data_IF_942407379246
#
_entry.id   IF_942407379246
#
_cell.length_a   1.000
_cell.length_b   1.000
_cell.length_c   1.000
_cell.angle_alpha   90.00
_cell.angle_beta   90.00
_cell.angle_gamma   90.00
#
_symmetry.space_group_name_H-M   'P 1'
#
loop_
_entity.id
_entity.type
_entity.pdbx_description
1 polymer ?
#
# COMPACT_ATOMS: atom_id res chain seq x y z
N UNK A 1 29.30 -3.32 16.66
CA UNK A 1 29.03 -4.38 15.80
C UNK A 1 27.91 -4.62 15.15
N UNK A 2 27.91 -3.57 14.33
CA UNK A 2 26.51 -3.67 13.21
C UNK A 2 26.45 -4.76 12.98
N UNK A 3 25.03 -5.15 13.28
CA UNK A 3 24.63 -6.64 13.51
C UNK A 3 24.23 -6.58 11.84
N UNK A 4 24.71 -7.73 11.22
CA UNK A 4 24.13 -7.94 9.37
C UNK A 4 22.70 -8.10 9.50
N UNK A 5 21.97 -6.59 9.21
CA UNK A 5 20.72 -6.57 8.71
C UNK A 5 20.23 -7.17 7.60
N UNK A 6 20.17 -8.58 7.84
CA UNK A 6 19.10 -9.58 6.59
C UNK A 6 18.45 -8.40 5.69
N UNK A 7 18.78 -8.16 4.74
CA UNK A 7 17.65 -7.40 3.71
C UNK A 7 16.59 -8.18 3.64
N UNK A 8 15.31 -7.41 4.21
CA UNK A 8 14.23 -7.47 4.25
C UNK A 8 13.32 -8.66 5.41
N UNK A 9 15.00 -8.76 6.62
CA UNK A 9 13.69 -9.71 8.15
C UNK A 9 12.38 -9.43 7.98
N UNK A 10 11.77 -10.09 8.14
CA UNK A 10 9.98 -9.77 8.56
C UNK A 10 9.92 -10.69 9.82
N UNK A 11 10.91 -11.24 10.39
CA UNK A 11 10.49 -11.78 11.93
C UNK A 11 9.46 -11.09 12.65
N UNK A 12 10.35 -9.39 13.00
CA UNK A 12 9.82 -8.73 14.06
C UNK A 12 8.43 -8.44 13.36
N UNK A 13 8.25 -7.78 12.18
CA UNK A 13 6.72 -7.44 11.48
C UNK A 13 5.90 -8.11 11.08
N UNK A 14 6.12 -9.04 10.96
CA UNK A 14 5.30 -10.48 10.65
C UNK A 14 4.35 -10.94 12.11
N UNK A 15 4.70 -10.46 13.17
CA UNK A 15 4.07 -11.48 14.57
C UNK A 15 2.78 -10.81 14.63
N UNK A 16 2.83 -9.26 14.37
CA UNK A 16 1.36 -8.23 15.01
C UNK A 16 0.35 -8.67 13.18
N UNK A 17 0.27 -9.37 12.20
CA UNK A 17 -0.17 -9.29 10.91
C UNK A 17 -0.95 -10.53 11.43
N UNK A 18 -2.08 -10.79 10.93
CA UNK A 18 -3.24 -11.82 11.12
C UNK A 18 -2.86 -12.68 9.34
N UNK A 19 -3.01 -13.66 9.73
CA UNK A 19 -2.60 -14.66 8.89
C UNK A 19 -3.44 -14.75 7.43
N UNK A 20 -4.58 -14.21 7.32
CA UNK A 20 -5.98 -13.34 6.64
C UNK A 20 -5.24 -11.89 6.32
N UNK A 21 -4.66 -11.49 6.89
CA UNK A 21 -4.14 -9.76 6.27
C UNK A 21 -2.84 -10.28 5.06
N UNK A 22 -1.51 -11.49 5.22
CA UNK A 22 -0.61 -11.67 4.96
C UNK A 22 -0.98 -12.53 3.53
N UNK A 23 -2.41 -13.17 3.50
CA UNK A 23 -2.61 -13.90 2.39
C UNK A 23 -3.09 -12.97 1.08
N UNK A 24 -4.12 -11.96 1.58
CA UNK A 24 -4.54 -10.80 0.97
C UNK A 24 -3.54 -10.39 0.22
N UNK A 25 -2.32 -9.72 1.19
CA UNK A 25 -0.85 -9.30 0.76
C UNK A 25 -0.44 -10.35 -0.58
N UNK A 26 -0.06 -11.68 -0.40
CA UNK A 26 0.68 -12.42 -0.99
C UNK A 26 -0.50 -12.16 -2.38
N UNK A 27 -2.00 -12.19 -2.52
CA UNK A 27 -2.34 -12.05 -3.36
C UNK A 27 -2.64 -10.66 -3.81
N UNK A 28 -2.51 -9.78 -3.63
CA UNK A 28 -2.38 -8.43 -3.93
C UNK A 28 -0.93 -8.52 -4.92
N UNK A 29 -0.11 -8.92 -4.44
CA UNK A 29 1.12 -8.58 -4.99
C UNK A 29 1.66 -9.74 -6.34
N UNK A 30 0.57 -11.01 -6.04
CA UNK A 30 0.87 -12.32 -7.35
C UNK A 30 0.22 -11.59 -8.64
N UNK A 31 -1.52 -11.21 -8.05
CA UNK A 31 -2.13 -10.38 -9.12
C UNK A 31 -1.32 -9.15 -9.67
N UNK A 32 -0.48 -8.14 -8.54
CA UNK A 32 0.24 -7.31 -9.58
C UNK A 32 1.58 -8.06 -10.67
N UNK A 33 2.06 -8.95 -10.44
CA UNK A 33 3.40 -9.22 -10.57
C UNK A 33 2.80 -10.68 -11.16
N UNK A 34 1.44 -11.59 -11.58
CA UNK A 34 1.84 -12.63 -11.72
C UNK A 34 2.52 -13.71 -10.94
N UNK A 35 1.51 -14.76 -11.24
CA UNK A 35 0.99 -16.54 -10.92
C UNK A 35 2.29 -17.46 -11.57
N UNK A 36 3.11 -16.88 -12.61
CA UNK A 36 4.06 -17.57 -13.05
C UNK A 36 5.35 -18.42 -12.32
N UNK A 37 4.83 -19.55 -12.38
CA UNK A 37 6.03 -20.49 -11.29
C UNK A 37 7.46 -19.66 -11.88
N UNK A 38 8.16 -20.07 -10.72
CA UNK A 38 9.75 -19.35 -10.37
C UNK A 38 10.54 -20.47 -10.39
N UNK A 39 10.33 -21.69 -10.44
CA UNK A 39 10.68 -22.99 -11.03
C UNK A 39 11.60 -22.83 -12.03
N UNK A 40 10.80 -22.82 -13.36
CA UNK A 40 10.96 -23.04 -14.62
C UNK A 40 11.31 -21.77 -15.37
N UNK A 41 10.70 -20.35 -14.91
CA UNK A 41 10.74 -19.52 -15.40
C UNK A 41 11.33 -18.00 -14.93
N UNK A 42 12.12 -17.72 -15.27
CA UNK A 42 13.32 -16.51 -15.18
C UNK A 42 12.77 -15.53 -15.23
N UNK A 43 11.85 -14.64 -14.37
CA UNK A 43 10.79 -13.06 -14.49
C UNK A 43 11.72 -12.36 -14.34
N UNK A 44 12.23 -10.61 -15.16
CA UNK A 44 13.06 -9.77 -14.69
C UNK A 44 11.75 -9.08 -15.20
N UNK A 45 11.54 -8.18 -14.29
CA UNK A 45 10.96 -7.10 -14.16
C UNK A 45 11.73 -5.67 -14.45
N UNK A 46 11.45 -5.16 -15.22
CA UNK A 46 12.56 -3.73 -15.33
C UNK A 46 11.69 -2.32 -14.53
N UNK A 47 12.07 -1.74 -14.18
CA UNK A 47 11.51 -0.56 -13.52
C UNK A 47 12.64 0.22 -13.01
N UNK A 48 11.80 1.74 -13.60
CA UNK A 48 12.73 3.44 -13.76
C UNK A 48 12.89 3.64 -11.67
N UNK A 49 13.63 4.61 -11.47
CA UNK A 49 13.80 4.81 -10.20
C UNK A 49 12.44 5.75 -9.83
N UNK A 50 12.02 6.48 -10.32
CA UNK A 50 10.85 7.36 -10.04
C UNK A 50 9.62 6.78 -10.02
N UNK A 51 9.08 5.72 -10.81
CA UNK A 51 8.09 4.96 -10.57
C UNK A 51 8.34 4.13 -9.06
N UNK A 52 9.31 3.67 -9.25
CA UNK A 52 9.61 2.55 -7.95
C UNK A 52 9.92 3.04 -6.57
N UNK A 53 10.03 4.13 -6.46
CA UNK A 53 9.71 4.80 -5.39
C UNK A 53 8.02 5.39 -4.43
N UNK A 54 7.76 5.33 -5.94
CA UNK A 54 5.86 5.68 -5.81
C UNK A 54 5.29 4.23 -5.36
N UNK A 55 5.68 3.22 -5.97
CA UNK A 55 5.07 1.95 -6.46
C UNK A 55 5.19 1.12 -4.90
N UNK A 56 6.97 1.35 -4.12
CA UNK A 56 6.97 1.44 -2.91
C UNK A 56 6.34 2.04 -1.79
N UNK A 57 5.58 3.38 -2.23
CA UNK A 57 5.01 4.15 -1.33
C UNK A 57 3.63 3.69 -1.20
N UNK A 58 3.18 3.34 -2.43
CA UNK A 58 1.79 2.49 -2.96
C UNK A 58 1.69 1.39 -2.07
N UNK A 59 2.75 0.65 -1.88
CA UNK A 59 2.63 -0.88 -1.44
C UNK A 59 2.46 -0.62 0.30
N UNK A 60 3.63 0.57 0.71
CA UNK A 60 3.02 0.87 2.11
C UNK A 60 1.89 1.17 2.64
N UNK A 61 1.30 2.13 1.58
CA UNK A 61 -0.13 2.61 2.18
C UNK A 61 -1.21 1.61 1.67
N UNK A 62 -1.17 0.48 1.20
CA UNK A 62 -1.85 -1.00 1.25
C UNK A 62 -1.76 -1.76 2.40
N UNK A 63 -0.43 -1.70 2.75
CA UNK A 63 -0.54 -2.38 4.05
C UNK A 63 -1.03 -1.87 5.29
N UNK A 64 -1.14 -0.42 4.98
CA UNK A 64 -1.66 0.38 6.26
C UNK A 64 -3.39 0.55 6.36
N UNK A 65 -4.13 0.26 4.85
CA UNK A 65 -5.30 0.54 4.44
C UNK A 65 -5.53 -0.77 4.84
N UNK A 66 -5.03 -1.96 4.67
CA UNK A 66 -5.59 -3.44 5.37
C UNK A 66 -5.31 -3.45 6.89
N UNK A 67 -4.44 -2.83 7.52
CA UNK A 67 -4.60 -2.79 9.23
C UNK A 67 -6.32 -2.51 9.67
N UNK A 68 -6.37 -0.77 8.56
CA UNK A 68 -7.45 0.19 8.99
C UNK A 68 -8.85 -0.69 9.04
N UNK A 69 -8.72 -2.09 7.75
CA UNK A 69 -9.95 -2.56 7.42
C UNK A 69 -10.06 -3.89 8.11
N UNK A 70 -8.90 -4.32 8.50
CA UNK A 70 -8.91 -5.65 9.50
C UNK A 70 -9.84 -4.76 10.84
N UNK A 71 -9.46 -4.03 11.69
CA UNK A 71 -9.68 -3.11 12.77
C UNK A 71 -11.13 -2.61 12.60
N UNK A 72 -11.81 -2.24 11.12
CA UNK A 72 -12.92 -1.83 11.53
C UNK A 72 -13.93 -3.50 11.31
N UNK A 73 -13.41 -4.73 10.63
CA UNK A 73 -13.99 -5.79 10.69
C UNK A 73 -14.14 -6.45 12.10
N UNK A 74 -13.00 -6.58 12.72
CA UNK A 74 -12.83 -7.02 14.00
C UNK A 74 -13.85 -6.31 14.89
N UNK A 75 -13.94 -4.70 14.87
CA UNK A 75 -15.12 -4.13 15.46
C UNK A 75 -16.21 -4.72 15.28
N UNK A 76 -16.94 -4.64 14.21
CA UNK A 76 -17.82 -5.00 13.58
C UNK A 76 -18.30 -6.01 14.53
N UNK A 77 -17.40 -7.54 13.95
CA UNK A 77 -17.58 -8.90 14.74
C UNK A 77 -18.07 -8.46 15.93
N UNK A 78 -17.13 -7.29 16.66
CA UNK A 78 -17.41 -7.61 18.58
C UNK A 78 -18.86 -7.47 18.40
N UNK A 79 -19.54 -6.27 17.89
CA UNK A 79 -20.79 -5.56 18.12
C UNK A 79 -22.04 -6.72 17.15
N UNK A 80 -21.73 -7.24 16.47
CA UNK A 80 -22.47 -8.12 15.78
C UNK A 80 -22.88 -9.10 16.79
N UNK A 81 -22.22 -9.40 17.61
CA UNK A 81 -22.31 -10.45 18.71
C UNK A 81 -23.80 -10.26 19.66
N UNK A 82 -24.19 -8.94 19.09
CA UNK A 82 -25.60 -8.84 20.31
C UNK A 82 -26.67 -8.85 19.11
N UNK A 83 -26.61 -9.09 18.34
CA UNK A 83 -28.16 -8.75 17.56
C UNK A 83 -28.47 -10.34 17.13
N UNK A 84 -27.89 -11.58 17.41
CA UNK A 84 -28.55 -12.83 17.20
C UNK A 84 -29.26 -13.45 18.08
N UNK A 85 -29.47 -12.69 19.33
CA UNK A 85 -29.91 -13.22 20.52
C UNK A 85 -31.22 -12.39 20.76
N UNK A 86 -31.52 -12.20 19.73
CA UNK A 86 -33.29 -11.93 19.39
C UNK A 86 -34.37 -12.97 19.28
N UNK A 87 -34.36 -14.33 19.87
CA UNK A 87 -34.98 -15.03 18.97
C UNK A 87 -36.03 -14.88 19.12
N UNK A 88 -37.07 -15.90 17.76
CA UNK A 88 -38.21 -15.86 17.42
C UNK A 88 -38.90 -15.69 17.97
N UNK A 89 -40.07 -14.46 17.29
CA UNK A 89 -41.63 -14.17 17.96
C UNK A 89 -42.36 -14.83 16.44
N UNK A 90 -42.68 -15.93 16.28
CA UNK A 90 -43.64 -16.30 15.19
C UNK A 90 -44.85 -15.76 14.91
N UNK A 91 -45.68 -15.50 14.16
CA UNK A 91 -46.80 -15.03 13.92
C UNK A 91 -47.32 -13.89 12.23
N UNK A 92 -47.64 -15.17 11.76
CA UNK A 92 -49.17 -15.06 10.67
C UNK A 92 -48.63 -14.25 9.77
N UNK A 93 -49.27 -14.57 8.22
CA UNK A 93 -49.39 -14.82 7.19
C UNK A 93 -50.13 -13.70 5.97
N UNK A 94 -50.13 -13.52 4.93
CA UNK A 94 -51.10 -13.15 3.47
C UNK A 94 -50.85 -11.90 3.27
N UNK A 95 -50.36 -11.95 2.10
CA UNK A 95 -51.04 -11.33 1.07
C UNK A 95 -50.49 -9.85 0.44
N UNK A 96 -49.80 -9.67 -1.02
CA UNK A 96 -50.75 -8.73 -1.80
C UNK A 96 -49.91 -7.57 -1.90
N UNK A 97 -49.38 -7.29 -3.49
CA UNK A 97 -48.78 -5.96 -4.47
C UNK A 97 -48.37 -5.22 -3.86
N UNK A 98 -47.42 -4.69 -4.71
CA UNK A 98 -47.36 -3.47 -5.48
C UNK A 98 -45.92 -3.31 -6.14
N UNK A 99 -45.95 -3.41 -7.73
CA UNK A 99 -44.22 -2.92 -8.38
C UNK A 99 -44.18 -1.66 -7.97
N UNK A 100 -43.19 -1.32 -8.77
CA UNK A 100 -42.45 0.06 -9.74
C UNK A 100 -41.50 0.81 -8.89
N UNK A 101 -40.28 0.61 -9.67
CA UNK A 101 -39.54 1.98 -9.13
C UNK A 101 -38.15 1.29 -9.83
N UNK A 102 -38.11 1.21 -10.76
CA UNK A 102 -36.60 1.05 -12.00
C UNK A 102 -36.26 2.97 -11.52
N UNK A 103 -34.49 2.65 -11.34
CA UNK A 103 -33.92 3.81 -11.56
C UNK A 103 -32.49 3.81 -10.94
N UNK A 104 -31.32 3.28 -12.56
CA UNK A 104 -29.94 3.97 -12.58
C UNK A 104 -28.89 4.14 -11.67
N UNK A 105 -28.03 3.22 -12.01
CA UNK A 105 -26.55 3.54 -11.81
C UNK A 105 -26.67 5.11 -11.42
N UNK A 106 -25.68 5.20 -9.95
CA UNK A 106 -24.60 5.68 -10.01
C UNK A 106 -23.76 5.04 -9.51
N UNK A 107 -22.51 4.19 -10.41
CA UNK A 107 -20.76 4.48 -10.30
C UNK A 107 -20.59 5.56 -8.63
N UNK A 108 -20.31 5.18 -8.44
CA UNK A 108 -19.02 6.06 -7.19
C UNK A 108 -17.99 5.94 -7.14
N UNK A 109 -17.33 6.11 -8.15
CA UNK A 109 -15.71 6.03 -8.57
C UNK A 109 -15.25 6.81 -7.23
N UNK A 110 -14.71 6.60 -6.27
CA UNK A 110 -14.76 7.63 -5.18
C UNK A 110 -12.92 7.79 -5.21
N UNK A 111 -12.54 8.54 -5.91
CA UNK A 111 -11.34 9.49 -6.54
C UNK A 111 -10.19 8.75 -5.44
N UNK A 112 -9.32 8.47 -5.85
CA UNK A 112 -8.07 8.02 -4.78
C UNK A 112 -7.52 9.34 -5.15
N UNK A 113 -7.93 10.56 -4.73
CA UNK A 113 -7.05 11.75 -4.87
C UNK A 113 -5.66 12.09 -3.86
N UNK A 114 -4.98 11.36 -4.09
CA UNK A 114 -3.79 11.65 -2.94
C UNK A 114 -2.98 12.69 -3.79
N UNK A 115 -3.32 14.00 -3.57
CA UNK A 115 -2.40 15.11 -3.63
C UNK A 115 -0.98 15.10 -4.28
N UNK A 116 0.12 14.39 -5.10
CA UNK A 116 1.39 14.28 -4.99
C UNK A 116 1.62 16.20 -5.21
N UNK A 117 1.96 16.14 -4.56
CA UNK A 117 2.50 17.62 -4.66
C UNK A 117 3.40 18.31 -3.52
N UNK A 118 4.58 16.45 -3.20
CA UNK A 118 5.59 17.06 -2.80
C UNK A 118 6.81 16.25 -3.48
N UNK A 119 7.86 17.22 -3.82
CA UNK A 119 9.09 16.79 -4.58
C UNK A 119 9.19 16.74 -6.07
N UNK A 120 8.50 17.89 -6.74
CA UNK A 120 8.44 18.09 -8.04
C UNK A 120 9.03 19.58 -8.13
N UNK A 121 9.55 19.96 -7.78
CA UNK A 121 10.29 21.51 -8.01
C UNK A 121 11.59 21.73 -7.55
N UNK A 122 12.52 21.53 -7.96
CA UNK A 122 13.90 22.37 -7.34
C UNK A 122 13.83 23.44 -8.89
N UNK A 123 13.56 24.41 -8.48
CA UNK A 123 13.14 25.63 -9.57
C UNK A 123 14.55 25.51 -9.98
N UNK A 124 15.11 26.04 -10.83
CA UNK A 124 15.96 26.05 -11.96
C UNK A 124 16.66 27.46 -11.44
N UNK A 125 15.99 28.56 -10.97
CA UNK A 125 16.54 29.37 -10.29
C UNK A 125 18.02 30.09 -9.69
N UNK A 126 18.56 28.99 -9.32
CA UNK A 126 19.57 28.74 -8.81
C UNK A 126 21.15 29.05 -9.73
N UNK A 127 21.31 29.53 -11.34
CA UNK A 127 22.59 29.71 -12.13
C UNK A 127 22.49 30.42 -12.26
N UNK A 128 22.43 31.91 -11.67
CA UNK A 128 22.32 32.86 -12.37
C UNK A 128 23.74 33.73 -12.44
N UNK A 129 24.63 33.14 -12.20
CA UNK A 129 26.03 33.39 -12.37
C UNK A 129 26.99 32.41 -12.89
N UNK A 130 26.63 31.71 -13.35
CA UNK A 130 27.51 30.63 -14.39
C UNK A 130 27.21 31.49 -15.81
N UNK A 131 28.82 30.27 -16.32
CA UNK A 131 29.27 30.85 -17.71
C UNK A 131 28.49 29.98 -18.40
N UNK A 132 28.40 30.48 -20.21
CA UNK A 132 26.88 29.86 -20.83
C UNK A 132 28.07 28.67 -21.15
N UNK A 133 29.02 28.07 -21.23
CA UNK A 133 29.55 27.02 -21.52
C UNK A 133 29.29 25.62 -19.85
N UNK A 134 29.67 26.45 -19.06
CA UNK A 134 28.84 25.85 -17.82
C UNK A 134 27.42 25.15 -17.61
N UNK A 135 26.32 26.08 -18.18
CA UNK A 135 24.95 26.20 -18.88
C UNK A 135 25.07 24.64 -19.54
N UNK A 136 25.83 25.05 -20.77
CA UNK A 136 25.95 24.31 -22.04
C UNK A 136 26.13 22.74 -21.49
N UNK A 137 27.26 22.70 -20.93
CA UNK A 137 27.63 21.26 -19.93
C UNK A 137 26.50 20.74 -19.19
N UNK A 138 25.99 21.77 -17.96
CA UNK A 138 24.91 21.23 -16.99
C UNK A 138 24.04 20.33 -17.67
N UNK A 139 23.46 21.24 -18.94
CA UNK A 139 22.18 20.79 -19.56
C UNK A 139 22.48 19.56 -20.14
N UNK A 140 23.79 19.12 -20.87
CA UNK A 140 24.55 17.82 -21.45
C UNK A 140 24.62 16.90 -20.59
N UNK A 141 25.66 17.16 -19.37
CA UNK A 141 25.39 16.12 -18.12
C UNK A 141 23.82 15.72 -17.72
N UNK A 142 22.81 16.71 -17.44
CA UNK A 142 21.75 16.41 -17.26
C UNK A 142 20.54 15.51 -18.47
N UNK A 143 20.98 15.84 -19.44
CA UNK A 143 20.41 14.77 -20.58
C UNK A 143 21.41 13.81 -20.64
N UNK A 144 22.65 13.45 -20.14
CA UNK A 144 23.28 12.36 -20.02
C UNK A 144 22.62 11.34 -19.07
N UNK A 145 22.29 12.04 -17.79
CA UNK A 145 21.91 11.55 -16.49
C UNK A 145 20.15 10.80 -16.80
N UNK A 146 19.57 12.39 -17.49
CA UNK A 146 17.94 11.79 -17.94
C UNK A 146 17.77 9.86 -18.96
N UNK A 147 19.08 10.25 -19.86
CA UNK A 147 19.42 9.37 -20.92
C UNK A 147 19.63 7.79 -20.16
N UNK A 148 20.58 8.04 -18.99
CA UNK A 148 20.87 7.04 -17.91
C UNK A 148 19.55 6.73 -16.94
N UNK A 149 18.19 7.58 -17.23
CA UNK A 149 17.77 6.63 -16.04
C UNK A 149 17.85 5.88 -15.84
N UNK A 150 18.50 5.40 -14.67
CA UNK A 150 18.90 3.78 -14.55
C UNK A 150 17.01 3.09 -14.24
N UNK A 151 17.07 1.86 -15.73
CA UNK A 151 16.32 0.42 -15.61
C UNK A 151 16.92 -0.06 -14.63
N UNK A 152 16.39 -0.37 -13.10
CA UNK A 152 17.28 -1.62 -12.84
C UNK A 152 16.62 -2.47 -12.95
N UNK A 153 17.21 -3.63 -13.52
CA UNK A 153 16.63 -5.10 -13.83
C UNK A 153 16.47 -5.92 -12.45
N UNK A 154 15.57 -6.26 -12.04
CA UNK A 154 14.97 -6.53 -10.73
C UNK A 154 14.61 -8.35 -11.12
N UNK A 155 14.83 -9.27 -10.24
CA UNK A 155 14.21 -10.56 -10.38
C UNK A 155 13.08 -10.35 -10.04
N UNK A 156 11.73 -11.00 -10.11
CA UNK A 156 10.45 -10.85 -10.33
C UNK A 156 10.14 -11.20 -8.19
N UNK A 157 11.18 -11.91 -8.01
CA UNK A 157 10.76 -12.72 -6.62
C UNK A 157 11.17 -11.73 -5.64
N UNK A 158 12.54 -11.35 -6.01
CA UNK A 158 13.28 -10.29 -5.51
C UNK A 158 12.11 -8.72 -5.11
N UNK A 159 11.30 -8.28 -6.27
CA UNK A 159 10.66 -7.71 -6.08
C UNK A 159 9.72 -7.76 -5.32
N UNK A 160 9.00 -8.73 -5.11
CA UNK A 160 7.55 -9.06 -4.48
C UNK A 160 7.62 -9.14 -3.61
N UNK A 161 9.22 -9.89 -2.60
CA UNK A 161 9.89 -9.57 -1.21
C UNK A 161 9.69 -8.32 -0.78
N UNK A 162 10.17 -7.55 -1.66
CA UNK A 162 10.27 -5.85 -1.15
C UNK A 162 8.79 -5.35 -0.69
N UNK A 163 8.03 -5.79 -2.01
CA UNK A 163 6.62 -5.42 -1.95
C UNK A 163 5.78 -6.12 -0.52
N UNK A 164 5.97 -7.03 -0.49
CA UNK A 164 5.77 -7.74 0.57
C UNK A 164 6.13 -7.12 1.89
N UNK A 165 7.07 -6.84 2.32
CA UNK A 165 8.01 -6.21 3.51
C UNK A 165 7.12 -5.24 3.59
N UNK A 166 7.53 -4.03 2.54
CA UNK A 166 6.63 -3.01 2.06
C UNK A 166 4.93 -2.68 2.97
N UNK A 167 4.26 -3.63 2.76
CA UNK A 167 3.09 -3.49 3.01
C UNK A 167 3.07 -4.25 4.49
N UNK A 168 3.51 -5.63 5.07
CA UNK A 168 3.93 -5.80 6.46
C UNK A 168 4.44 -4.35 7.09
N UNK A 169 5.16 -3.52 7.11
CA UNK A 169 5.51 -2.29 7.17
C UNK A 169 4.81 -1.26 8.08
N UNK A 170 3.75 -0.94 6.35
CA UNK A 170 2.56 -0.16 6.55
C UNK A 170 1.37 -0.64 7.61
N UNK A 171 1.21 -2.13 7.58
CA UNK A 171 0.33 -2.74 8.38
C UNK A 171 1.03 -2.39 9.92
N UNK A 172 2.03 -2.48 10.03
CA UNK A 172 3.30 -2.64 11.46
C UNK A 172 3.13 -1.34 12.15
N UNK A 173 3.44 -0.18 11.02
CA UNK A 173 3.58 1.18 11.61
C UNK A 173 1.79 2.01 12.19
N UNK A 174 0.91 1.14 11.72
CA UNK A 174 -0.43 1.73 11.96
C UNK A 174 -0.46 1.08 13.38
N UNK A 175 -0.26 -0.23 13.62
CA UNK A 175 -0.41 -0.70 14.56
C UNK A 175 0.53 -0.47 15.90
N UNK A 176 1.36 0.28 15.85
CA UNK A 176 2.33 1.37 16.76
C UNK A 176 1.74 2.47 16.79
N UNK A 177 1.38 3.11 16.26
CA UNK A 177 0.56 4.34 16.58
C UNK A 177 -0.91 4.17 16.92
N UNK A 178 -1.56 2.96 16.91
CA UNK A 178 -3.11 3.23 17.70
C UNK A 178 -2.20 2.30 19.27
N UNK A 179 -1.50 1.55 19.42
CA UNK A 179 -0.60 1.55 20.70
C UNK A 179 0.19 2.49 21.66
N UNK A 180 0.54 3.93 20.55
CA UNK A 180 0.54 4.45 21.25
C UNK A 180 0.19 5.63 21.54
N UNK A 181 -0.88 5.66 20.76
CA UNK A 181 -2.09 6.43 21.03
C UNK A 181 -3.51 6.07 22.53
N UNK A 182 -3.51 5.16 22.68
CA UNK A 182 -3.59 4.29 23.61
C UNK A 182 -3.04 4.42 24.80
N UNK A 183 -2.03 4.25 24.74
CA UNK A 183 -0.53 4.57 25.60
C UNK A 183 -0.69 6.15 26.20
N UNK A 184 -0.84 6.63 25.58
CA UNK A 184 -0.80 8.57 25.77
C UNK A 184 -2.28 8.78 26.29
N UNK A 185 -3.26 7.95 25.75
CA UNK A 185 -4.96 8.07 26.39
C UNK A 185 -4.72 7.30 27.71
N UNK A 186 -4.41 6.32 28.14
CA UNK A 186 -4.35 5.57 29.61
C UNK A 186 -3.23 6.13 30.59
N UNK A 187 -2.28 7.62 30.04
CA UNK A 187 -2.01 8.10 31.22
C UNK A 187 -0.71 7.05 31.26
N UNK A 188 0.27 6.95 30.60
CA UNK A 188 1.09 5.54 30.90
C UNK A 188 2.36 6.02 30.17
N UNK A 189 2.48 7.33 29.86
CA UNK A 189 3.66 8.30 29.60
C UNK A 189 3.27 9.87 30.06
#
# INVERSE_FOLDING_TARGET
>A
MLKRIEPLDSSVISKGVSDSAKDSMKQTISTMLGLLPSDQFSVTVRVCRAPLDRFLASSIITGYTLWNAEYRISLMRNFDISTENSVALDGSKIDGSSETGDSEERDSENGFGASNQYLGSTSPQVFGDLSPEALNYIQRLQSELTNVKEISRTSRDYLAKVLFWCMLLGHHLRGLENRLHLSCVVGLL
#
